data_IF_304624594320
#
_entry.id   IF_304624594320
#
_cell.length_a   1.000
_cell.length_b   1.000
_cell.length_c   1.000
_cell.angle_alpha   90.00
_cell.angle_beta   90.00
_cell.angle_gamma   90.00
#
_symmetry.space_group_name_H-M   'P 1'
#
loop_
_entity.id
_entity.type
_entity.pdbx_description
1 polymer ?
#
# COMPACT_ATOMS: atom_id res chain seq x y z
N UNK A 1 -3.61 -19.44 -18.41
CA UNK A 1 -3.54 -18.24 -17.86
C UNK A 1 -2.14 -17.69 -17.66
N UNK A 2 -1.75 -16.58 -18.64
CA UNK A 2 0.04 -16.12 -19.07
C UNK A 2 0.47 -15.62 -17.54
N UNK A 3 1.18 -16.08 -16.69
CA UNK A 3 1.90 -15.46 -15.41
C UNK A 3 2.88 -14.18 -15.71
N UNK A 4 2.38 -13.02 -15.49
CA UNK A 4 3.48 -12.07 -16.41
C UNK A 4 4.73 -12.82 -15.70
N UNK A 5 5.14 -12.34 -16.42
CA UNK A 5 6.97 -12.72 -15.68
C UNK A 5 7.60 -11.41 -15.68
N UNK A 6 7.91 -10.74 -14.44
CA UNK A 6 8.82 -9.72 -14.72
C UNK A 6 10.29 -10.47 -15.07
N UNK A 7 10.90 -10.07 -15.91
CA UNK A 7 12.44 -10.52 -16.26
C UNK A 7 13.51 -9.30 -16.51
N UNK A 8 14.72 -9.62 -15.78
CA UNK A 8 15.39 -8.32 -16.85
C UNK A 8 15.12 -6.76 -16.25
N UNK A 9 14.70 -6.96 -14.90
CA UNK A 9 14.70 -5.78 -14.42
C UNK A 9 15.79 -5.10 -13.34
N UNK A 10 16.18 -4.19 -13.95
CA UNK A 10 17.05 -3.52 -13.13
C UNK A 10 16.19 -1.86 -13.25
N UNK A 11 16.54 -1.51 -12.16
CA UNK A 11 15.96 0.04 -11.61
C UNK A 11 17.02 0.19 -10.41
N UNK A 12 17.01 1.87 -10.28
CA UNK A 12 17.26 2.46 -8.83
C UNK A 12 16.18 3.41 -8.35
N UNK A 13 16.03 4.17 -7.62
CA UNK A 13 15.25 4.91 -7.14
C UNK A 13 15.96 5.77 -5.81
N UNK A 14 16.22 7.22 -6.03
CA UNK A 14 16.66 7.74 -5.09
C UNK A 14 16.03 8.24 -3.72
N UNK A 15 16.13 8.59 -2.40
CA UNK A 15 15.75 9.17 -1.14
C UNK A 15 14.93 10.26 -2.09
N UNK A 16 13.70 10.31 -1.57
CA UNK A 16 12.78 11.67 -1.76
C UNK A 16 12.37 11.57 -2.86
N UNK A 17 12.46 10.94 -3.84
CA UNK A 17 11.85 10.97 -5.08
C UNK A 17 10.75 10.08 -5.38
N UNK A 18 9.82 10.60 -6.16
CA UNK A 18 8.27 10.13 -6.46
C UNK A 18 8.61 10.13 -7.58
N UNK A 19 8.50 8.39 -7.68
CA UNK A 19 8.86 7.95 -8.77
C UNK A 19 7.40 6.79 -9.21
N UNK A 20 7.08 7.10 -11.03
CA UNK A 20 6.03 6.47 -11.60
C UNK A 20 6.46 5.00 -12.55
N UNK A 21 5.77 4.06 -12.07
CA UNK A 21 5.69 3.34 -13.10
C UNK A 21 4.54 2.89 -14.25
N UNK A 22 5.15 3.16 -15.59
CA UNK A 22 4.03 3.23 -16.43
C UNK A 22 4.21 1.80 -17.00
N UNK A 23 3.05 1.52 -17.91
CA UNK A 23 3.02 0.35 -18.75
C UNK A 23 1.50 -0.36 -18.76
N UNK A 24 1.65 -0.96 -19.86
CA UNK A 24 0.24 -1.59 -20.36
C UNK A 24 -0.62 -2.61 -19.14
N UNK A 25 -1.59 -3.64 -19.06
CA UNK A 25 -2.01 -4.53 -18.37
C UNK A 25 -1.27 -5.92 -18.19
N UNK A 26 -0.83 -6.41 -17.30
CA UNK A 26 0.08 -7.69 -17.32
C UNK A 26 1.71 -7.80 -17.22
N UNK A 27 1.66 -6.08 -17.68
CA UNK A 27 3.33 -5.48 -17.86
C UNK A 27 4.25 -6.10 -16.50
N UNK A 28 3.83 -6.94 -15.28
CA UNK A 28 3.96 -6.95 -13.84
C UNK A 28 4.25 -6.10 -13.09
N UNK A 29 3.64 -4.36 -13.38
CA UNK A 29 3.54 -3.76 -12.26
C UNK A 29 3.90 -3.95 -11.18
N UNK A 30 1.90 -4.54 -11.06
CA UNK A 30 1.63 -4.70 -9.48
C UNK A 30 2.55 -6.12 -8.87
N UNK A 31 3.23 -6.67 -9.65
CA UNK A 31 3.99 -7.74 -9.56
C UNK A 31 5.47 -7.55 -8.92
N UNK A 32 6.07 -6.25 -9.28
CA UNK A 32 7.23 -5.52 -8.36
C UNK A 32 7.03 -4.90 -7.32
N UNK A 33 5.68 -4.33 -7.28
CA UNK A 33 5.19 -3.62 -5.69
C UNK A 33 5.20 -4.54 -5.03
N UNK A 34 4.74 -5.87 -5.56
CA UNK A 34 4.36 -6.60 -4.26
C UNK A 34 5.70 -7.54 -3.78
N UNK A 35 6.20 -7.37 -4.51
CA UNK A 35 8.14 -7.80 -4.18
C UNK A 35 8.36 -7.12 -3.18
N UNK A 36 8.74 -5.92 -3.80
CA UNK A 36 9.34 -4.41 -2.84
C UNK A 36 8.09 -4.60 -1.50
N UNK A 37 7.38 -4.52 -1.52
CA UNK A 37 6.70 -4.62 -0.49
C UNK A 37 6.51 -6.09 0.45
N UNK A 38 7.57 -6.74 0.13
CA UNK A 38 7.14 -7.92 0.87
C UNK A 38 6.14 -9.31 0.86
N UNK A 39 5.82 -9.24 -0.24
CA UNK A 39 3.85 -9.67 -0.24
C UNK A 39 4.55 -10.41 -1.26
N UNK A 40 5.15 -11.41 -2.35
CA UNK A 40 6.14 -11.71 -3.12
C UNK A 40 7.26 -11.94 -3.02
N UNK A 41 7.49 -13.34 -2.96
CA UNK A 41 9.32 -13.49 -3.41
C UNK A 41 9.38 -13.65 -5.02
N UNK A 42 10.38 -13.14 -5.20
CA UNK A 42 10.89 -13.07 -6.38
C UNK A 42 11.58 -14.16 -6.81
N UNK A 43 11.34 -14.95 -7.77
CA UNK A 43 11.76 -16.55 -8.69
C UNK A 43 13.34 -16.29 -8.46
N UNK A 44 14.25 -15.18 -8.77
CA UNK A 44 15.52 -15.43 -9.02
C UNK A 44 15.98 -13.37 -8.85
N UNK A 45 16.96 -13.30 -8.72
CA UNK A 45 17.82 -11.89 -8.79
C UNK A 45 17.66 -11.33 -7.19
N UNK A 46 17.47 -9.89 -6.67
CA UNK A 46 17.87 -8.93 -5.61
C UNK A 46 16.73 -8.00 -5.53
N UNK A 47 16.60 -7.29 -4.60
CA UNK A 47 15.77 -6.54 -4.53
C UNK A 47 16.14 -5.78 -3.18
N UNK A 48 16.31 -4.18 -2.68
CA UNK A 48 16.18 -3.81 -1.59
C UNK A 48 15.40 -2.35 -1.65
N UNK A 49 14.93 -2.26 -0.13
CA UNK A 49 13.78 -1.05 -0.16
C UNK A 49 14.56 -0.11 1.33
N UNK A 50 14.92 1.05 1.22
CA UNK A 50 15.35 1.96 1.90
C UNK A 50 16.75 0.95 2.71
N UNK A 51 17.68 0.29 1.82
CA UNK A 51 18.59 -0.41 1.81
C UNK A 51 18.64 -1.55 2.57
N UNK A 52 17.37 -1.86 2.86
CA UNK A 52 17.21 -3.24 3.59
C UNK A 52 16.73 -4.36 2.56
N UNK A 53 17.27 -5.37 2.57
CA UNK A 53 17.20 -6.69 1.31
C UNK A 53 15.49 -6.88 2.04
N UNK A 54 14.33 -7.43 0.40
CA UNK A 54 13.20 -7.45 0.57
C UNK A 54 13.32 -9.76 1.11
N UNK A 55 14.35 -9.86 1.29
CA UNK A 55 14.38 -10.99 1.95
C UNK A 55 14.58 -11.50 3.61
N UNK A 56 15.89 -10.78 3.55
CA UNK A 56 15.83 -11.21 5.02
C UNK A 56 15.30 -9.76 6.20
N UNK A 57 15.39 -8.80 5.32
CA UNK A 57 14.94 -7.70 6.53
C UNK A 57 13.43 -7.29 6.19
N UNK A 58 12.44 -8.65 5.85
CA UNK A 58 11.11 -8.13 5.10
C UNK A 58 10.42 -7.69 6.42
N UNK A 59 10.17 -8.18 7.93
CA UNK A 59 9.86 -7.39 8.91
C UNK A 59 10.28 -6.06 8.99
N UNK A 60 10.98 -5.18 8.66
CA UNK A 60 11.86 -3.91 9.03
C UNK A 60 11.15 -2.87 8.11
N UNK A 61 11.28 -3.94 7.12
CA UNK A 61 10.74 -3.20 5.60
C UNK A 61 9.33 -3.12 5.75
N UNK A 62 8.34 -4.00 6.49
CA UNK A 62 6.95 -3.71 6.47
C UNK A 62 6.34 -2.90 7.81
N UNK A 63 7.19 -2.50 8.76
CA UNK A 63 7.22 -1.74 9.28
C UNK A 63 7.69 -0.11 9.15
N UNK A 64 8.01 0.17 8.05
CA UNK A 64 8.74 1.13 7.06
C UNK A 64 7.59 1.79 5.85
N UNK A 65 7.16 1.20 5.35
CA UNK A 65 6.01 0.79 4.09
C UNK A 65 4.46 0.93 4.06
N UNK A 66 4.16 1.71 3.56
CA UNK A 66 2.43 2.21 3.42
C UNK A 66 2.09 1.30 1.80
N UNK A 67 1.47 0.58 1.94
CA UNK A 67 1.03 -0.38 0.34
C UNK A 67 -0.37 0.02 0.21
N UNK A 68 -0.64 0.61 -0.62
CA UNK A 68 -2.27 0.72 -1.26
C UNK A 68 -2.29 0.14 -2.55
N UNK A 69 -3.07 -1.22 -2.42
CA UNK A 69 -3.22 -2.00 -3.23
C UNK A 69 -4.47 -1.35 -4.21
N UNK A 70 -4.14 -1.37 -5.92
CA UNK A 70 -5.20 -1.10 -6.62
C UNK A 70 -6.55 -1.43 -6.79
N UNK A 71 -7.05 -2.12 -5.74
CA UNK A 71 -8.24 -2.48 -5.43
C UNK A 71 -8.82 -2.26 -4.43
N UNK A 72 -9.76 -2.23 -4.24
CA UNK A 72 -10.91 -1.62 -2.54
C UNK A 72 -10.51 -2.73 -1.51
N UNK A 73 -9.35 -2.53 -0.74
CA UNK A 73 -8.71 -3.88 0.35
C UNK A 73 -9.63 -3.21 1.97
N UNK A 74 -10.09 -2.45 1.87
CA UNK A 74 -10.97 -1.98 3.14
C UNK A 74 -12.14 -2.94 3.87
N UNK A 75 -12.20 -3.48 5.05
CA UNK A 75 -13.41 -4.19 5.42
C UNK A 75 -14.74 -3.36 5.04
N UNK A 76 -15.41 -4.43 3.72
CA UNK A 76 -16.39 -3.49 3.79
C UNK A 76 -17.96 -3.28 4.71
N UNK A 77 -18.12 -4.72 5.35
CA UNK A 77 -19.33 -4.82 6.40
C UNK A 77 -18.78 -3.36 7.46
N UNK A 78 -17.46 -3.05 7.56
CA UNK A 78 -17.29 -1.77 9.07
C UNK A 78 -17.10 -0.63 8.28
N UNK A 79 -17.28 0.60 8.78
CA UNK A 79 -17.42 1.95 8.99
C UNK A 79 -16.10 2.38 8.38
N UNK A 80 -16.19 3.30 7.78
CA UNK A 80 -14.55 4.24 7.94
C UNK A 80 -14.01 4.69 9.27
N UNK A 81 -14.67 4.62 10.12
CA UNK A 81 -14.30 5.12 11.84
C UNK A 81 -13.53 3.26 11.90
N UNK A 82 -14.38 2.32 11.78
CA UNK A 82 -13.69 1.39 12.43
C UNK A 82 -12.74 0.40 11.35
N UNK A 83 -12.74 0.65 10.06
CA UNK A 83 -11.69 0.64 9.68
C UNK A 83 -10.29 0.60 10.03
N UNK A 84 -10.16 2.37 10.19
CA UNK A 84 -9.47 2.96 10.38
C UNK A 84 -8.88 3.01 11.75
N UNK A 85 -9.78 2.49 12.99
CA UNK A 85 -9.18 2.35 14.31
C UNK A 85 -8.68 0.76 14.06
N UNK A 86 -9.00 0.21 13.43
CA UNK A 86 -8.39 -1.38 13.17
C UNK A 86 -7.06 -1.43 12.63
N UNK A 87 -7.21 -0.84 11.62
CA UNK A 87 -5.47 -0.69 10.86
C UNK A 87 -4.63 0.05 12.23
N UNK A 88 -4.90 1.51 12.62
CA UNK A 88 -4.41 2.31 13.58
C UNK A 88 -4.27 1.26 14.95
N UNK A 89 -5.42 0.21 15.06
CA UNK A 89 -4.73 -0.63 16.26
C UNK A 89 -3.30 -1.78 15.77
N UNK A 90 -3.14 -2.32 14.61
CA UNK A 90 -2.48 -3.02 14.09
C UNK A 90 -1.19 -2.61 13.87
N UNK A 91 -0.96 -0.98 13.56
CA UNK A 91 0.57 -0.68 13.46
C UNK A 91 0.65 -0.12 14.75
N UNK A 92 -0.19 -0.22 15.93
CA UNK A 92 -0.07 0.40 17.25
C UNK A 92 0.13 2.05 17.20
N UNK A 93 -0.62 2.18 16.78
CA UNK A 93 -0.91 4.01 16.69
C UNK A 93 -2.33 4.79 17.15
N UNK A 94 -3.00 5.80 16.86
CA UNK A 94 -4.24 6.06 16.52
C UNK A 94 -4.50 7.05 15.62
N UNK A 95 -6.17 7.31 15.13
CA UNK A 95 -6.00 8.25 14.64
C UNK A 95 -6.20 9.26 14.96
N UNK A 96 -5.70 9.78 15.94
CA UNK A 96 -5.55 11.34 16.57
C UNK A 96 -4.00 11.59 16.41
N UNK A 97 -3.19 10.44 16.60
CA UNK A 97 -2.30 10.97 16.59
C UNK A 97 -1.18 11.27 15.02
N UNK A 98 -2.26 10.54 14.14
CA UNK A 98 -1.51 10.51 12.65
C UNK A 98 -2.82 11.81 12.34
N UNK A 99 -3.70 12.65 13.04
CA UNK A 99 -4.51 13.36 11.94
C UNK A 99 -4.48 13.93 11.32
N UNK A 100 -3.28 15.19 11.85
CA UNK A 100 -2.35 16.02 11.24
C UNK A 100 -1.50 15.81 10.16
N UNK A 101 -1.39 14.95 9.99
CA UNK A 101 -0.96 14.41 8.77
C UNK A 101 -1.79 14.26 7.26
N UNK A 102 -2.90 13.65 7.82
CA UNK A 102 -3.73 13.36 6.79
C UNK A 102 -5.08 14.33 7.01
N UNK A 103 -5.05 15.40 7.73
CA UNK A 103 -6.37 16.38 7.85
C UNK A 103 -6.97 16.87 6.54
N UNK A 104 -6.11 16.80 5.71
CA UNK A 104 -6.64 17.99 4.62
C UNK A 104 -7.34 16.87 3.70
N UNK A 105 -7.04 15.64 3.74
CA UNK A 105 -7.67 14.63 2.78
C UNK A 105 -8.92 14.09 3.73
N UNK A 106 -8.87 13.76 4.75
CA UNK A 106 -9.37 12.91 5.77
C UNK A 106 -10.70 13.85 5.85
N UNK A 107 -10.55 14.86 6.27
CA UNK A 107 -11.77 15.73 6.29
C UNK A 107 -12.89 16.04 5.46
N UNK A 108 -12.37 15.42 4.00
CA UNK A 108 -13.40 14.96 3.27
C UNK A 108 -14.44 14.18 3.36
N UNK A 109 -13.72 12.99 4.24
CA UNK A 109 -14.16 12.03 4.47
C UNK A 109 -15.20 11.75 5.52
N UNK A 110 -14.37 12.52 6.54
CA UNK A 110 -14.84 12.78 7.96
C UNK A 110 -16.36 12.55 8.21
N UNK A 111 -17.04 13.11 7.34
CA UNK A 111 -18.37 13.32 7.69
C UNK A 111 -19.26 12.25 7.33
N UNK A 112 -18.48 11.15 6.64
CA UNK A 112 -19.10 9.73 6.43
C UNK A 112 -18.67 8.88 7.34
N UNK A 113 -17.83 9.26 8.19
CA UNK A 113 -16.96 8.04 9.24
C UNK A 113 -18.01 7.27 9.41
N UNK A 114 -18.91 7.14 9.49
CA UNK A 114 -20.21 5.85 10.17
C UNK A 114 -20.74 5.60 8.98
N UNK A 115 -20.82 5.89 7.99
CA UNK A 115 -21.04 4.71 7.24
C UNK A 115 -20.24 3.95 6.43
N UNK A 116 -20.54 2.15 6.30
CA UNK A 116 -19.90 1.25 6.10
C UNK A 116 -19.00 1.42 4.67
N UNK A 117 -17.63 1.36 4.83
CA UNK A 117 -17.00 1.61 3.61
C UNK A 117 -17.68 0.62 2.27
N UNK A 118 -18.52 -0.25 2.30
CA UNK A 118 -18.91 -0.96 1.03
C UNK A 118 -19.52 0.41 0.02
N UNK A 119 -20.67 0.94 1.23
CA UNK A 119 -21.31 1.73 0.56
C UNK A 119 -20.77 3.27 0.20
N UNK A 120 -19.64 3.74 0.17
CA UNK A 120 -18.84 4.72 -0.36
C UNK A 120 -18.84 4.62 -2.17
N UNK A 121 -19.13 5.97 -2.55
CA UNK A 121 -18.74 6.21 -3.79
C UNK A 121 -17.26 5.44 -4.51
N UNK A 122 -17.22 5.57 -5.51
CA UNK A 122 -15.93 5.05 -6.29
C UNK A 122 -14.57 5.53 -5.60
N UNK A 123 -14.58 7.30 -6.12
CA UNK A 123 -13.60 8.61 -5.68
C UNK A 123 -13.58 8.32 -4.11
N UNK A 124 -14.65 8.21 -3.13
CA UNK A 124 -14.36 8.17 -1.98
C UNK A 124 -13.42 6.57 -1.02
N UNK A 125 -13.72 5.43 -1.57
CA UNK A 125 -12.97 4.53 -1.52
C UNK A 125 -11.48 4.80 -1.81
N UNK A 126 -10.73 5.90 -2.55
CA UNK A 126 -9.82 6.12 -3.05
C UNK A 126 -8.77 7.16 -2.35
#
# INVERSE_FOLDING_TARGET
>A
MAMSRLRDLSLEIGSGELFGLIGPDGAGKTTLFRILTTLLLADSGTASVCGLDVVKDLKEIRRRVGYMPGRFSLYQDLTVEENLNFFATVFNTTIEENYDLVRDIYSQIEPFKHRRAGKLSGGMKQ
#
